data_IF_484611327679
#
_entry.id   IF_484611327679
#
_cell.length_a   1.000
_cell.length_b   1.000
_cell.length_c   1.000
_cell.angle_alpha   90.00
_cell.angle_beta   90.00
_cell.angle_gamma   90.00
#
_symmetry.space_group_name_H-M   'P 1'
#
loop_
_entity.id
_entity.type
_entity.pdbx_description
1 polymer ?
#
# COMPACT_ATOMS: atom_id res chain seq x y z
N UNK A 1 -6.65 48.04 47.53
CA UNK A 1 -6.56 46.87 46.85
C UNK A 1 -6.13 46.34 45.41
N UNK A 2 -6.25 47.11 44.50
CA UNK A 2 -5.59 46.30 43.33
C UNK A 2 -4.18 46.83 43.24
N UNK A 3 -3.43 47.71 44.29
CA UNK A 3 -2.48 48.58 44.05
C UNK A 3 -1.48 47.58 44.66
N UNK A 4 -2.14 46.78 46.09
CA UNK A 4 -1.10 46.07 47.25
C UNK A 4 -0.89 44.65 46.09
N UNK A 5 -2.29 44.03 45.50
CA UNK A 5 -1.89 43.01 45.01
C UNK A 5 -0.36 43.07 43.49
N UNK A 6 -0.79 44.57 43.14
CA UNK A 6 0.52 45.17 41.37
C UNK A 6 1.54 44.66 42.38
N UNK A 7 1.88 45.10 43.46
CA UNK A 7 3.13 45.12 44.41
C UNK A 7 3.93 43.99 44.82
N UNK A 8 2.64 43.21 44.97
CA UNK A 8 3.12 41.79 45.56
C UNK A 8 3.72 40.90 44.05
N UNK A 9 2.40 41.25 43.13
CA UNK A 9 2.98 40.28 41.79
C UNK A 9 4.07 40.91 40.96
N UNK A 10 4.68 42.33 41.28
CA UNK A 10 6.01 43.20 40.73
C UNK A 10 6.89 42.20 40.37
N UNK A 11 7.72 41.20 41.89
CA UNK A 11 8.55 40.42 41.48
C UNK A 11 8.10 39.36 41.21
N UNK A 12 7.20 38.61 40.48
CA UNK A 12 6.70 37.95 39.49
C UNK A 12 6.52 37.89 38.06
N UNK A 13 7.79 37.43 37.48
CA UNK A 13 8.19 37.16 36.07
C UNK A 13 7.70 35.84 35.84
N UNK A 14 6.42 36.08 35.53
CA UNK A 14 5.89 34.69 34.23
C UNK A 14 6.82 34.83 32.99
N UNK A 15 7.63 33.76 33.30
CA UNK A 15 9.08 33.61 31.75
C UNK A 15 8.14 32.70 31.07
N UNK A 16 7.28 31.47 31.92
CA UNK A 16 6.36 30.51 30.72
C UNK A 16 5.30 31.02 30.53
N UNK A 17 5.19 31.88 30.39
CA UNK A 17 3.38 31.61 30.13
C UNK A 17 3.13 31.59 28.23
N UNK A 18 4.31 31.83 27.82
CA UNK A 18 4.22 31.47 26.26
C UNK A 18 4.30 29.27 26.40
N UNK A 19 4.78 28.89 27.37
CA UNK A 19 5.50 27.73 27.56
C UNK A 19 3.95 26.72 27.96
N UNK A 20 3.03 27.47 29.18
CA UNK A 20 1.85 27.22 29.72
C UNK A 20 0.89 27.04 28.49
N UNK A 21 1.02 28.32 27.93
CA UNK A 21 -0.11 28.57 26.24
C UNK A 21 0.05 27.02 25.40
N UNK A 22 1.54 26.77 25.17
CA UNK A 22 1.87 26.05 24.25
C UNK A 22 1.00 24.48 24.33
N UNK A 23 0.98 24.35 25.95
CA UNK A 23 0.72 22.99 26.62
C UNK A 23 -0.58 23.22 26.61
N UNK A 24 -1.46 24.06 26.79
CA UNK A 24 -2.81 24.34 27.29
C UNK A 24 -3.78 24.50 25.80
N UNK A 25 -3.38 25.23 24.82
CA UNK A 25 -3.50 25.47 23.67
C UNK A 25 -2.67 25.32 22.43
N UNK A 26 -2.19 24.20 22.00
CA UNK A 26 -1.57 23.79 20.58
C UNK A 26 -2.00 24.29 19.48
N UNK A 27 -1.11 25.14 18.96
CA UNK A 27 -1.73 26.29 18.16
C UNK A 27 -1.48 26.01 16.29
N UNK A 28 -0.53 24.57 16.17
CA UNK A 28 -0.32 24.02 14.76
C UNK A 28 -1.05 22.50 14.63
N UNK A 29 -1.49 21.99 13.81
CA UNK A 29 -1.70 20.78 13.32
C UNK A 29 -0.30 19.78 13.33
N UNK A 30 0.72 20.39 13.07
CA UNK A 30 1.87 19.54 13.33
C UNK A 30 1.97 19.31 14.81
N UNK A 31 1.79 19.97 15.63
CA UNK A 31 1.78 19.87 17.43
C UNK A 31 0.96 19.34 18.08
N UNK A 32 -0.51 19.37 17.35
CA UNK A 32 -1.32 18.53 17.68
C UNK A 32 -1.04 16.84 17.10
N UNK A 33 -0.10 16.87 15.73
CA UNK A 33 0.65 15.29 15.97
C UNK A 33 1.34 14.73 16.71
N UNK A 34 1.94 15.67 17.25
CA UNK A 34 3.03 15.40 18.34
C UNK A 34 2.36 15.35 19.32
N UNK A 35 1.53 15.69 19.77
CA UNK A 35 0.55 15.58 21.13
C UNK A 35 0.11 14.09 20.89
N UNK A 36 -0.79 14.01 19.75
CA UNK A 36 -1.26 12.70 19.68
C UNK A 36 -0.27 11.10 19.50
N UNK A 37 0.68 11.45 19.12
CA UNK A 37 2.16 10.75 19.17
C UNK A 37 2.74 10.67 20.60
N UNK A 38 2.99 11.80 21.29
CA UNK A 38 3.20 11.88 22.77
C UNK A 38 2.22 11.76 23.82
N UNK A 39 0.83 11.19 23.30
CA UNK A 39 -0.08 10.82 24.12
C UNK A 39 0.49 8.73 24.03
N UNK A 40 0.56 8.25 25.16
CA UNK A 40 0.39 6.88 25.04
C UNK A 40 -0.75 6.10 24.13
N UNK A 41 -0.44 6.05 22.90
CA UNK A 41 -1.37 5.45 21.71
C UNK A 41 -1.40 3.86 22.37
N UNK A 42 -1.86 3.56 23.29
CA UNK A 42 -2.54 2.34 23.30
C UNK A 42 -2.99 1.75 21.63
N UNK A 43 -2.39 1.53 20.61
CA UNK A 43 -2.74 1.10 19.75
C UNK A 43 -3.17 -0.07 19.81
N UNK A 44 -4.89 -0.86 19.67
CA UNK A 44 -4.97 -2.14 20.14
C UNK A 44 -4.71 -2.93 18.84
N UNK A 45 -3.11 -3.57 19.22
CA UNK A 45 -2.62 -4.37 18.10
C UNK A 45 -3.15 -4.92 17.10
N UNK A 46 -4.44 -5.87 17.89
CA UNK A 46 -4.75 -6.09 16.94
C UNK A 46 -5.43 -5.67 15.19
N UNK A 47 -6.21 -4.73 15.80
CA UNK A 47 -6.70 -3.77 14.56
C UNK A 47 -5.53 -3.28 13.63
N UNK A 48 -4.77 -2.48 14.40
CA UNK A 48 -3.61 -2.13 13.49
C UNK A 48 -2.72 -3.18 12.99
N UNK A 49 -2.61 -4.43 13.07
CA UNK A 49 -1.73 -5.47 12.40
C UNK A 49 -3.08 -5.78 11.70
N UNK A 50 -4.34 -6.08 11.56
CA UNK A 50 -4.90 -6.40 10.82
C UNK A 50 -5.42 -5.63 9.46
N UNK A 51 -4.96 -4.19 9.76
CA UNK A 51 -4.88 -2.78 8.65
C UNK A 51 -4.01 -2.91 8.58
N UNK A 52 -2.62 -3.28 8.93
CA UNK A 52 -1.94 -3.34 8.02
C UNK A 52 -1.56 -4.61 7.14
N UNK A 53 -1.91 -5.93 7.79
CA UNK A 53 -1.72 -7.03 6.79
C UNK A 53 -2.02 -6.85 5.83
N UNK A 54 -4.26 -6.14 5.76
CA UNK A 54 -4.63 -6.29 4.84
C UNK A 54 -4.46 -5.14 3.30
N UNK A 55 -3.78 -4.66 4.33
CA UNK A 55 -2.79 -3.44 3.08
C UNK A 55 -1.78 -3.79 2.49
N UNK A 56 -1.02 -4.38 3.02
CA UNK A 56 -0.20 -5.34 2.40
C UNK A 56 -0.53 -6.40 1.48
N UNK A 57 -1.78 -7.02 1.75
CA UNK A 57 -2.40 -8.14 1.02
C UNK A 57 -2.88 -7.73 -0.22
N UNK A 58 -3.11 -6.44 -0.26
CA UNK A 58 -3.90 -5.67 -1.37
C UNK A 58 -2.65 -5.25 -1.91
N UNK A 59 -1.78 -4.72 -1.92
CA UNK A 59 -0.46 -4.42 -2.67
C UNK A 59 0.01 -5.52 -3.66
N UNK A 60 0.08 -6.37 -2.63
CA UNK A 60 0.37 -8.10 -3.28
C UNK A 60 -0.42 -8.48 -4.02
N UNK A 61 -1.98 -9.13 -4.10
CA UNK A 61 -2.64 -8.73 -5.10
C UNK A 61 -2.51 -7.85 -6.36
N UNK A 62 -2.92 -7.05 -6.05
CA UNK A 62 -2.48 -5.77 -7.19
C UNK A 62 -1.11 -5.89 -8.31
N UNK A 63 0.18 -6.28 -7.61
CA UNK A 63 0.94 -6.33 -8.03
C UNK A 63 1.33 -8.08 -8.47
N UNK A 64 0.74 -8.78 -8.11
CA UNK A 64 0.50 -10.59 -8.64
C UNK A 64 -0.50 -10.80 -10.00
N UNK A 65 -1.66 -9.42 -9.90
CA UNK A 65 -2.33 -9.29 -10.72
C UNK A 65 -1.87 -8.50 -12.08
N UNK A 66 -0.64 -7.57 -11.83
CA UNK A 66 -0.35 -7.06 -12.81
C UNK A 66 1.08 -7.57 -13.43
N UNK A 67 1.47 -8.78 -12.82
CA UNK A 67 3.13 -9.38 -13.27
C UNK A 67 1.96 -10.78 -14.18
N UNK A 68 2.45 -10.73 -15.79
CA UNK A 68 1.88 -11.81 -16.32
C UNK A 68 2.37 -13.01 -15.61
N UNK A 69 1.86 -14.00 -14.92
CA UNK A 69 1.99 -15.25 -14.30
C UNK A 69 3.31 -15.28 -15.07
N UNK A 70 4.85 -15.67 -15.26
CA UNK A 70 5.43 -16.02 -15.40
C UNK A 70 5.71 -17.52 -15.78
N UNK A 71 5.00 -18.02 -16.49
CA UNK A 71 4.40 -19.58 -16.11
C UNK A 71 5.96 -20.04 -16.19
N UNK A 72 6.31 -21.18 -15.27
CA UNK A 72 7.72 -21.46 -15.29
C UNK A 72 7.96 -22.12 -16.94
N UNK A 73 9.20 -21.25 -16.88
CA UNK A 73 9.44 -21.38 -18.28
C UNK A 73 10.41 -23.23 -18.52
N UNK A 74 9.76 -23.92 -18.52
CA UNK A 74 10.00 -25.94 -18.37
C UNK A 74 10.12 -26.08 -19.97
N UNK A 75 11.24 -25.53 -20.77
CA UNK A 75 11.42 -26.10 -22.09
C UNK A 75 11.63 -24.90 -22.88
N UNK A 76 11.92 -24.32 -24.04
CA UNK A 76 12.43 -23.88 -24.97
C UNK A 76 11.33 -22.73 -25.20
N UNK A 77 11.64 -21.38 -25.02
CA UNK A 77 11.12 -20.37 -26.36
C UNK A 77 10.85 -20.40 -27.76
N UNK A 78 9.99 -21.40 -27.91
CA UNK A 78 9.89 -22.07 -29.10
C UNK A 78 9.41 -20.67 -30.32
N UNK A 79 9.90 -19.87 -31.08
CA UNK A 79 9.77 -18.28 -31.83
C UNK A 79 8.30 -18.73 -32.26
N UNK A 80 7.00 -18.66 -31.28
CA UNK A 80 5.77 -18.78 -31.69
C UNK A 80 5.50 -18.28 -32.94
N UNK A 81 5.18 -18.98 -34.36
CA UNK A 81 5.10 -18.09 -35.69
C UNK A 81 3.71 -17.81 -35.81
N UNK A 82 3.26 -16.75 -36.37
CA UNK A 82 2.00 -16.73 -36.66
C UNK A 82 1.89 -16.88 -38.21
N UNK A 83 0.54 -17.87 -38.51
CA UNK A 83 0.60 -18.13 -39.87
C UNK A 83 -1.44 -17.65 -40.12
N UNK A 84 -0.77 -17.00 -41.54
CA UNK A 84 -2.24 -16.93 -41.87
C UNK A 84 -3.18 -17.94 -42.75
N UNK A 85 -4.62 -18.54 -42.42
CA UNK A 85 -4.88 -19.57 -42.80
C UNK A 85 -6.56 -19.28 -43.56
N UNK A 86 -7.21 -19.09 -44.75
CA UNK A 86 -8.52 -18.51 -44.43
C UNK A 86 -9.10 -17.29 -44.12
N UNK A 87 -7.97 -16.40 -44.33
CA UNK A 87 -8.30 -15.03 -43.96
C UNK A 87 -8.47 -14.77 -42.18
N UNK A 88 -8.12 -15.73 -41.29
CA UNK A 88 -7.60 -15.64 -40.36
C UNK A 88 -6.56 -15.89 -39.62
N UNK A 89 -5.81 -15.13 -38.80
CA UNK A 89 -4.41 -15.64 -37.91
C UNK A 89 -4.73 -16.71 -37.26
N UNK A 90 -4.16 -17.79 -37.00
CA UNK A 90 -3.45 -18.88 -36.35
C UNK A 90 -2.08 -18.92 -35.65
N UNK A 91 -2.15 -19.21 -34.33
CA UNK A 91 -0.21 -19.92 -34.35
C UNK A 91 -0.13 -21.06 -34.67
N UNK A 92 1.00 -21.10 -35.16
CA UNK A 92 1.34 -22.16 -36.14
C UNK A 92 1.21 -23.78 -35.48
N UNK A 93 1.61 -23.75 -34.50
CA UNK A 93 1.94 -25.03 -33.13
C UNK A 93 0.46 -25.46 -33.35
N UNK A 94 -0.59 -24.70 -33.12
CA UNK A 94 -1.86 -24.97 -32.23
C UNK A 94 -2.93 -25.51 -33.89
N UNK A 95 -2.34 -24.64 -34.72
CA UNK A 95 -2.32 -25.61 -35.91
C UNK A 95 -2.29 -26.71 -36.72
N UNK A 96 -1.09 -27.19 -36.36
CA UNK A 96 -0.60 -28.14 -36.69
C UNK A 96 -0.58 -29.44 -35.99
N UNK A 97 -0.98 -29.11 -34.54
CA UNK A 97 -1.18 -29.77 -33.55
C UNK A 97 -2.98 -30.15 -33.52
N UNK A 98 -3.84 -29.33 -34.01
CA UNK A 98 -5.07 -29.90 -34.76
C UNK A 98 -5.42 -30.41 -35.45
N UNK A 99 -4.51 -29.98 -37.00
CA UNK A 99 -4.17 -31.09 -38.18
C UNK A 99 -3.56 -32.50 -37.64
N UNK A 100 -3.03 -32.81 -37.01
CA UNK A 100 -2.41 -33.91 -36.52
C UNK A 100 -3.78 -34.85 -35.71
N UNK A 101 -4.40 -34.23 -35.31
CA UNK A 101 -5.48 -34.66 -34.60
C UNK A 101 -6.55 -35.26 -35.34
N UNK A 102 -6.59 -34.49 -36.22
CA UNK A 102 -7.58 -35.19 -37.39
C UNK A 102 -7.04 -36.03 -38.12
N UNK A 103 -5.77 -36.11 -38.32
CA UNK A 103 -5.13 -36.78 -39.48
C UNK A 103 -5.09 -38.75 -38.68
N UNK A 104 -4.71 -38.25 -37.68
CA UNK A 104 -4.58 -39.80 -36.56
C UNK A 104 -6.10 -40.02 -35.79
N UNK A 105 -7.73 -40.40 -36.21
CA UNK A 105 -8.65 -40.48 -35.40
C UNK A 105 -8.24 -41.91 -34.57
N UNK A 106 -7.52 -42.63 -34.89
CA UNK A 106 -7.57 -44.37 -34.39
C UNK A 106 -6.48 -45.04 -33.59
N UNK A 107 -5.85 -43.38 -32.84
CA UNK A 107 -4.61 -44.11 -31.56
C UNK A 107 -5.46 -43.07 -30.05
N UNK A 108 -6.71 -43.96 -29.84
CA UNK A 108 -7.24 -43.52 -28.26
C UNK A 108 -7.61 -45.30 -27.62
#
# INVERSE_FOLDING_TARGET
>A
MKQELDWELSGLQFGKQAEVIRRTHPSTLKDRLRSFWNKELELPVIPLGTAIALLLTAVYLYHAVREPKQAPVSGEAKQRELIETGGSFYWKDEFERRLARIENPDQS
#
